data_IF_445087590648
#
_entry.id   IF_445087590648
#
_cell.length_a   1.000
_cell.length_b   1.000
_cell.length_c   1.000
_cell.angle_alpha   90.00
_cell.angle_beta   90.00
_cell.angle_gamma   90.00
#
_symmetry.space_group_name_H-M   'P 1'
#
loop_
_entity.id
_entity.type
_entity.pdbx_description
1 polymer ?
#
# COMPACT_ATOMS: atom_id res chain seq x y z
N UNK A 1 27.83 -19.55 -60.39
CA UNK A 1 28.61 -19.48 -58.96
C UNK A 1 28.61 -18.02 -58.34
N UNK A 2 27.14 -18.77 -57.44
CA UNK A 2 26.92 -17.43 -56.14
C UNK A 2 26.32 -18.45 -55.36
N UNK A 3 26.85 -18.26 -54.22
CA UNK A 3 26.61 -18.27 -53.02
C UNK A 3 25.46 -17.86 -52.41
N UNK A 4 24.34 -18.44 -52.04
CA UNK A 4 23.43 -18.06 -51.05
C UNK A 4 24.38 -18.09 -49.63
N UNK A 5 24.79 -17.24 -48.68
CA UNK A 5 24.77 -16.94 -47.44
C UNK A 5 23.84 -17.38 -46.74
N UNK A 6 23.60 -18.73 -46.02
CA UNK A 6 22.53 -19.01 -45.12
C UNK A 6 22.93 -17.96 -44.17
N UNK A 7 22.33 -17.02 -43.05
CA UNK A 7 22.34 -16.88 -42.02
C UNK A 7 21.86 -17.39 -41.02
N UNK A 8 23.06 -17.80 -40.05
CA UNK A 8 22.68 -19.10 -38.77
C UNK A 8 21.92 -18.44 -38.07
N UNK A 9 20.83 -19.20 -37.48
CA UNK A 9 19.64 -18.68 -36.31
C UNK A 9 20.14 -18.07 -35.12
N UNK A 10 20.35 -17.26 -34.87
CA UNK A 10 20.75 -16.64 -33.76
C UNK A 10 19.79 -16.62 -33.02
N UNK A 11 19.64 -17.34 -31.74
CA UNK A 11 19.58 -18.20 -30.41
C UNK A 11 19.44 -16.73 -29.54
N UNK A 12 18.04 -16.60 -29.76
CA UNK A 12 17.80 -15.15 -28.89
C UNK A 12 17.38 -15.26 -27.22
N UNK A 13 18.65 -16.12 -26.64
CA UNK A 13 18.26 -16.09 -25.36
C UNK A 13 19.10 -14.92 -25.21
N UNK A 14 18.60 -13.51 -24.58
CA UNK A 14 18.67 -11.93 -24.53
C UNK A 14 17.45 -11.80 -23.44
N UNK A 15 18.14 -10.54 -22.64
CA UNK A 15 17.13 -9.45 -22.16
C UNK A 15 15.97 -8.71 -22.61
N UNK A 16 16.01 -9.31 -24.38
CA UNK A 16 15.00 -8.63 -25.51
C UNK A 16 14.32 -9.77 -25.20
N UNK A 17 14.26 -10.45 -25.36
CA UNK A 17 13.29 -12.08 -25.42
C UNK A 17 12.02 -11.83 -24.21
N UNK A 18 12.80 -11.11 -22.76
CA UNK A 18 12.17 -10.87 -21.82
C UNK A 18 11.64 -9.62 -21.58
N UNK A 19 12.00 -8.70 -22.47
CA UNK A 19 11.50 -7.52 -22.56
C UNK A 19 10.10 -7.34 -23.83
N UNK A 20 9.80 -8.23 -24.01
CA UNK A 20 9.31 -8.76 -25.60
C UNK A 20 7.66 -9.52 -25.37
N UNK A 21 8.05 -10.48 -24.14
CA UNK A 21 7.04 -10.67 -24.09
C UNK A 21 5.81 -10.27 -23.10
N UNK A 22 4.70 -9.96 -23.70
CA UNK A 22 3.65 -9.40 -23.16
C UNK A 22 3.08 -10.01 -22.31
N UNK A 23 2.96 -9.17 -20.99
CA UNK A 23 2.27 -9.95 -20.22
C UNK A 23 0.60 -10.41 -20.24
N UNK A 24 0.20 -11.24 -19.64
CA UNK A 24 -1.12 -12.01 -19.99
C UNK A 24 -2.08 -10.38 -19.01
N UNK A 25 -3.43 -10.15 -19.39
CA UNK A 25 -4.30 -9.59 -18.76
C UNK A 25 -4.45 -10.13 -17.95
N UNK A 26 -4.55 -9.39 -16.30
CA UNK A 26 -4.68 -9.49 -15.42
C UNK A 26 -3.79 -10.22 -14.40
N UNK A 27 -2.20 -10.49 -15.10
CA UNK A 27 -1.20 -10.65 -14.29
C UNK A 27 -0.07 -9.72 -13.72
N UNK A 28 -0.07 -9.48 -12.61
CA UNK A 28 0.98 -8.63 -11.58
C UNK A 28 2.36 -8.53 -12.42
N UNK A 29 2.72 -7.50 -13.33
CA UNK A 29 4.21 -7.81 -13.52
C UNK A 29 5.09 -7.66 -12.53
N UNK A 30 6.48 -8.45 -12.34
CA UNK A 30 7.59 -8.90 -11.11
C UNK A 30 8.66 -8.43 -12.29
N UNK A 31 9.73 -8.06 -11.11
CA UNK A 31 11.16 -7.52 -11.61
C UNK A 31 11.66 -7.16 -12.42
N UNK A 32 12.25 -7.45 -13.51
CA UNK A 32 12.59 -6.58 -14.92
C UNK A 32 11.38 -5.78 -15.43
N UNK A 33 10.42 -6.64 -15.56
CA UNK A 33 9.15 -6.66 -16.25
C UNK A 33 8.23 -5.48 -15.80
N UNK A 34 8.83 -4.81 -14.64
CA UNK A 34 8.25 -3.67 -13.76
C UNK A 34 8.79 -2.31 -14.70
N UNK A 35 10.00 -1.97 -15.29
CA UNK A 35 10.72 -1.41 -16.06
C UNK A 35 9.74 -0.74 -17.32
N UNK A 36 9.90 0.31 -17.56
CA UNK A 36 8.64 1.06 -18.55
C UNK A 36 9.99 0.96 -19.90
N UNK A 37 9.34 -0.21 -20.82
CA UNK A 37 10.06 -0.38 -21.95
C UNK A 37 9.52 1.16 -22.96
N UNK A 38 10.87 1.27 -24.48
CA UNK A 38 10.74 2.39 -25.32
C UNK A 38 9.36 2.02 -26.16
N UNK A 39 8.84 0.80 -25.98
CA UNK A 39 7.49 0.35 -26.91
C UNK A 39 6.47 1.02 -25.78
N UNK A 40 6.51 0.63 -24.62
CA UNK A 40 5.63 1.01 -23.79
C UNK A 40 5.53 2.89 -23.19
N UNK A 41 6.30 3.14 -23.50
CA UNK A 41 6.19 4.88 -23.98
C UNK A 41 6.17 5.01 -24.88
N UNK A 42 6.04 5.07 -25.98
CA UNK A 42 5.78 4.96 -26.90
C UNK A 42 3.89 4.97 -27.17
N UNK A 43 3.43 4.23 -26.90
CA UNK A 43 1.83 3.66 -26.87
C UNK A 43 1.67 4.87 -25.50
N UNK A 44 2.41 5.26 -24.12
CA UNK A 44 1.84 6.32 -23.71
C UNK A 44 1.41 7.68 -24.75
N UNK A 45 2.66 7.73 -25.40
CA UNK A 45 2.52 9.07 -26.19
C UNK A 45 1.24 9.34 -27.19
N UNK A 46 0.66 8.00 -27.64
CA UNK A 46 -0.19 7.92 -28.51
C UNK A 46 -1.30 7.75 -28.41
N UNK A 47 -1.56 6.73 -27.24
CA UNK A 47 -3.02 6.90 -26.64
C UNK A 47 -3.36 7.64 -25.50
N UNK A 48 -2.36 8.29 -24.75
CA UNK A 48 -2.46 8.94 -23.45
C UNK A 48 -3.57 10.51 -24.02
N UNK A 49 -2.76 11.10 -25.07
CA UNK A 49 -3.66 12.37 -25.45
C UNK A 49 -5.26 11.85 -25.49
N UNK A 50 -5.35 10.99 -26.28
CA UNK A 50 -6.58 10.88 -27.08
C UNK A 50 -7.69 10.27 -25.75
N UNK A 51 -7.18 8.97 -24.85
CA UNK A 51 -7.89 8.79 -23.97
C UNK A 51 -7.63 9.11 -22.63
N UNK A 52 -6.50 9.13 -22.32
CA UNK A 52 -6.27 9.11 -20.92
C UNK A 52 -5.63 7.56 -20.29
N UNK A 53 -5.40 7.49 -19.42
CA UNK A 53 -5.71 6.10 -18.76
C UNK A 53 -6.45 4.62 -19.20
N UNK A 54 -7.73 4.92 -19.25
CA UNK A 54 -8.87 3.91 -19.63
C UNK A 54 -8.46 3.61 -20.98
N UNK A 55 -7.67 4.61 -21.91
CA UNK A 55 -7.10 3.85 -23.37
C UNK A 55 -5.81 3.39 -23.63
N UNK A 56 -4.77 4.08 -22.26
CA UNK A 56 -3.94 3.02 -22.25
C UNK A 56 -3.96 1.96 -21.62
N UNK A 57 -4.29 1.34 -20.51
CA UNK A 57 -4.78 0.30 -20.08
C UNK A 57 -5.23 -0.86 -21.26
N UNK A 58 -6.31 -0.15 -22.04
CA UNK A 58 -6.59 -1.31 -23.50
C UNK A 58 -5.20 -1.81 -24.11
N UNK A 59 -3.94 -1.27 -24.32
CA UNK A 59 -2.81 -1.57 -24.95
C UNK A 59 -1.75 -2.15 -23.49
N UNK A 60 -1.50 -2.14 -23.06
CA UNK A 60 -0.64 -1.70 -21.64
C UNK A 60 -1.31 -3.11 -20.59
N UNK A 61 -1.52 -4.08 -20.82
CA UNK A 61 -1.65 -5.26 -20.15
C UNK A 61 -0.55 -5.73 -19.00
N UNK A 62 -1.45 -5.24 -17.74
CA UNK A 62 -0.42 -5.74 -16.77
C UNK A 62 0.22 -4.51 -15.81
N UNK A 63 -0.03 -3.22 -16.40
CA UNK A 63 0.16 -2.32 -16.25
C UNK A 63 -1.06 -1.38 -15.46
N UNK A 64 -1.06 -0.88 -13.88
CA UNK A 64 -1.81 -0.66 -13.00
C UNK A 64 -2.31 0.58 -13.66
N UNK A 65 -3.29 1.72 -13.52
CA UNK A 65 -4.02 2.75 -13.79
C UNK A 65 -2.65 3.62 -13.44
N UNK A 66 -2.47 3.92 -11.19
CA UNK A 66 -1.62 4.40 -11.29
C UNK A 66 0.21 4.41 -11.86
N UNK A 67 0.25 3.24 -11.71
CA UNK A 67 1.75 3.25 -12.95
C UNK A 67 1.70 3.77 -14.08
N UNK A 68 0.51 3.89 -14.42
CA UNK A 68 0.76 4.72 -16.01
C UNK A 68 0.48 6.53 -15.49
N UNK A 69 0.03 6.45 -14.46
CA UNK A 69 -0.46 8.19 -14.29
C UNK A 69 1.25 8.69 -13.66
N UNK A 70 1.44 7.73 -13.06
CA UNK A 70 3.19 8.22 -12.52
C UNK A 70 4.33 8.44 -13.86
N UNK A 71 3.95 7.87 -14.50
CA UNK A 71 5.08 7.38 -15.65
C UNK A 71 4.84 8.48 -16.76
N UNK A 72 3.12 9.11 -17.04
CA UNK A 72 2.74 9.81 -17.59
C UNK A 72 3.57 10.98 -17.08
N UNK A 73 2.88 11.56 -15.88
CA UNK A 73 3.74 12.00 -15.09
C UNK A 73 5.08 13.01 -15.26
N UNK A 74 6.01 11.68 -14.72
CA UNK A 74 7.44 11.67 -15.36
C UNK A 74 8.09 12.41 -17.01
N UNK A 75 7.18 11.90 -17.75
CA UNK A 75 6.84 12.43 -19.35
C UNK A 75 6.06 13.64 -19.99
N UNK A 76 5.83 14.35 -18.69
CA UNK A 76 4.79 15.39 -18.68
C UNK A 76 3.91 15.23 -20.00
N UNK A 77 2.88 13.77 -20.08
CA UNK A 77 1.87 13.70 -20.93
C UNK A 77 0.76 14.20 -20.38
N UNK A 78 0.22 14.60 -21.53
CA UNK A 78 -1.17 15.22 -20.83
C UNK A 78 -2.68 15.03 -21.55
N UNK A 79 -3.79 14.51 -20.79
CA UNK A 79 -4.77 13.97 -21.40
C UNK A 79 -5.48 15.14 -23.01
N UNK A 80 -5.76 15.55 -23.85
CA UNK A 80 -6.37 16.36 -24.60
C UNK A 80 -7.99 16.39 -24.45
N UNK A 81 -8.79 17.43 -24.38
CA UNK A 81 -9.92 17.63 -24.41
C UNK A 81 -10.77 16.82 -25.31
N UNK A 82 -11.82 17.23 -25.49
CA UNK A 82 -12.84 16.04 -26.66
C UNK A 82 -12.72 17.26 -28.43
N UNK A 83 -11.86 18.26 -27.96
CA UNK A 83 -11.37 19.15 -29.11
C UNK A 83 -10.06 18.90 -29.37
N UNK A 84 -9.02 17.88 -28.91
CA UNK A 84 -7.76 17.77 -29.15
C UNK A 84 -6.77 18.79 -28.76
N UNK A 85 -7.60 19.59 -27.58
CA UNK A 85 -6.69 20.63 -26.91
C UNK A 85 -6.17 20.50 -25.20
N UNK A 86 -4.97 20.85 -24.83
CA UNK A 86 -4.76 20.45 -24.13
C UNK A 86 -5.37 21.49 -23.01
N UNK A 87 -5.43 21.29 -21.81
CA UNK A 87 -5.91 22.14 -20.81
C UNK A 87 -4.67 23.23 -20.16
N UNK A 88 -4.74 23.95 -20.14
CA UNK A 88 -3.84 24.95 -19.50
C UNK A 88 -3.87 24.60 -17.76
N UNK A 89 -3.05 24.28 -16.75
CA UNK A 89 -3.28 24.74 -15.44
C UNK A 89 -4.12 25.89 -15.17
N UNK A 90 -4.89 25.82 -14.36
CA UNK A 90 -5.30 27.74 -14.11
C UNK A 90 -4.38 27.86 -12.99
N UNK A 91 -3.35 29.12 -13.32
CA UNK A 91 -2.75 29.59 -12.53
C UNK A 91 -3.56 30.54 -11.39
N UNK A 92 -3.83 30.39 -10.05
CA UNK A 92 -4.37 30.58 -8.79
C UNK A 92 -3.59 31.81 -8.25
N UNK A 93 -3.87 32.98 -8.56
CA UNK A 93 -3.13 34.38 -7.90
C UNK A 93 -3.98 34.67 -6.60
N UNK A 94 -3.19 34.90 -5.45
CA UNK A 94 -3.17 36.21 -4.61
C UNK A 94 -3.70 37.57 -4.59
N UNK A 95 -4.34 37.56 -3.50
CA UNK A 95 -4.28 39.39 -3.66
C UNK A 95 -4.61 39.45 -2.02
N UNK A 96 -4.46 40.82 -1.70
CA UNK A 96 -4.41 41.38 -0.23
C UNK A 96 -6.13 40.90 0.16
N UNK A 97 -7.12 40.89 -0.58
CA UNK A 97 -8.53 40.46 0.14
C UNK A 97 -8.59 39.53 0.39
N UNK A 98 -7.99 38.50 -0.35
CA UNK A 98 -8.31 36.81 -0.30
C UNK A 98 -7.41 36.50 0.73
N UNK A 99 -6.31 37.13 0.88
CA UNK A 99 -5.39 37.19 1.89
C UNK A 99 -6.23 37.41 3.57
N UNK A 100 -6.97 38.70 3.48
CA UNK A 100 -7.11 38.43 4.69
C UNK A 100 -8.76 38.26 4.57
N UNK A 101 -9.42 37.51 4.07
CA UNK A 101 -10.27 36.73 4.24
C UNK A 101 -9.43 34.81 4.51
N UNK A 102 -8.65 34.46 4.24
CA UNK A 102 -8.20 33.47 5.22
C UNK A 102 -7.52 33.40 6.60
N UNK A 103 -6.81 34.43 6.36
CA UNK A 103 -6.23 35.42 7.52
C UNK A 103 -7.44 35.02 8.94
N UNK A 104 -8.62 35.66 8.64
CA UNK A 104 -9.79 35.48 9.58
C UNK A 104 -10.31 34.46 9.94
N UNK A 105 -10.02 33.02 8.34
CA UNK A 105 -10.36 32.18 9.07
C UNK A 105 -9.39 31.08 10.27
N UNK A 106 -8.36 31.30 10.24
CA UNK A 106 -7.36 30.77 10.73
C UNK A 106 -6.82 31.51 11.75
N UNK A 107 -7.73 32.80 12.05
CA UNK A 107 -7.46 33.44 13.37
C UNK A 107 -7.28 32.18 14.85
N UNK A 108 -8.05 31.17 14.58
CA UNK A 108 -8.32 30.32 15.61
C UNK A 108 -8.24 29.03 14.91
N UNK A 109 -8.60 27.88 15.65
CA UNK A 109 -8.59 26.73 14.67
C UNK A 109 -10.07 26.73 14.08
N UNK A 110 -10.16 26.13 12.63
CA UNK A 110 -10.88 26.81 12.29
C UNK A 110 -11.79 25.12 11.99
N UNK A 111 -13.51 25.10 12.13
CA UNK A 111 -13.84 24.32 12.56
C UNK A 111 -14.24 23.09 11.36
N UNK A 112 -14.67 22.19 11.55
CA UNK A 112 -15.02 20.69 10.27
C UNK A 112 -15.86 21.77 9.40
N UNK A 113 -15.77 22.17 7.56
CA UNK A 113 -15.68 22.86 6.69
C UNK A 113 -15.77 24.54 6.92
N UNK A 114 -15.11 24.95 7.76
CA UNK A 114 -14.71 26.68 7.90
C UNK A 114 -13.45 26.48 6.73
N UNK A 115 -13.17 25.80 6.01
CA UNK A 115 -11.61 25.95 5.06
C UNK A 115 -12.86 25.79 3.68
N UNK A 116 -13.50 24.78 3.81
CA UNK A 116 -14.15 24.40 2.82
C UNK A 116 -15.58 25.94 2.57
N UNK A 117 -15.87 26.72 3.22
CA UNK A 117 -16.42 27.77 3.16
C UNK A 117 -15.52 29.00 2.74
N UNK A 118 -14.49 29.15 3.77
CA UNK A 118 -13.31 30.01 2.78
C UNK A 118 -13.31 29.44 1.27
N UNK A 119 -12.47 28.74 1.06
CA UNK A 119 -12.64 28.45 -0.02
C UNK A 119 -13.75 28.45 -1.53
N UNK A 120 -14.75 28.45 -1.32
CA UNK A 120 -15.86 28.97 -2.01
C UNK A 120 -16.01 30.34 -1.69
N UNK A 121 -15.87 30.98 -0.74
CA UNK A 121 -15.81 32.44 -0.83
C UNK A 121 -15.07 33.35 -1.48
N UNK A 122 -13.49 32.88 -1.50
CA UNK A 122 -12.02 33.44 -2.31
C UNK A 122 -12.37 32.88 -3.50
N UNK A 123 -13.25 31.79 -4.06
CA UNK A 123 -13.27 31.10 -5.85
C UNK A 123 -12.30 30.29 -5.75
N UNK A 124 -11.23 29.64 -4.33
CA UNK A 124 -10.49 28.87 -4.76
C UNK A 124 -10.34 27.23 -4.76
N UNK A 125 -9.74 26.80 -5.02
CA UNK A 125 -9.78 25.23 -4.59
C UNK A 125 -9.72 25.33 -2.79
N UNK A 126 -10.19 24.33 -2.11
CA UNK A 126 -9.48 23.85 -0.96
C UNK A 126 -8.21 23.58 -0.87
N UNK A 127 -7.22 22.91 -1.33
CA UNK A 127 -5.84 22.95 -1.12
C UNK A 127 -4.83 23.72 -1.24
N UNK A 128 -5.14 25.04 -2.46
CA UNK A 128 -4.68 26.18 -2.76
C UNK A 128 -5.04 27.13 -1.37
N UNK A 129 -6.13 27.07 -0.82
CA UNK A 129 -6.61 27.70 0.51
C UNK A 129 -5.30 27.43 1.72
N UNK A 130 -5.49 26.01 1.97
CA UNK A 130 -4.82 25.26 2.87
C UNK A 130 -2.79 25.70 2.59
N UNK A 131 -2.73 25.47 1.42
CA UNK A 131 -1.44 25.76 0.91
C UNK A 131 -0.69 27.18 1.18
N UNK A 132 -1.89 28.45 0.71
CA UNK A 132 -2.21 29.97 1.30
C UNK A 132 -1.55 30.06 2.66
N UNK A 133 -2.43 29.38 3.38
CA UNK A 133 -2.25 29.55 4.92
C UNK A 133 -1.17 29.64 5.44
N UNK A 134 -0.33 28.03 4.92
CA UNK A 134 0.52 27.74 5.28
C UNK A 134 1.64 28.23 5.00
N UNK A 135 1.61 29.23 3.74
CA UNK A 135 2.46 30.13 3.25
C UNK A 135 2.94 31.78 4.27
N UNK A 136 1.20 32.34 4.62
CA UNK A 136 1.12 33.35 5.00
C UNK A 136 1.74 32.67 6.67
N UNK A 137 2.17 31.55 7.45
CA UNK A 137 2.56 30.98 8.47
C UNK A 137 1.43 31.20 9.78
N UNK A 138 0.19 31.08 9.04
CA UNK A 138 -0.93 30.94 10.08
C UNK A 138 -1.49 29.08 10.04
N UNK A 139 -0.76 28.13 9.87
CA UNK A 139 -1.13 27.16 9.94
C UNK A 139 0.70 26.26 9.71
N UNK A 140 1.23 25.47 10.74
CA UNK A 140 2.22 24.98 11.07
C UNK A 140 2.86 23.81 9.79
N UNK A 141 3.48 23.47 8.62
CA UNK A 141 3.75 22.79 8.04
C UNK A 141 4.04 21.36 8.50
N UNK A 142 2.96 20.21 8.31
CA UNK A 142 3.40 18.76 8.47
C UNK A 142 4.74 18.64 7.88
N UNK A 143 5.72 18.76 8.94
CA UNK A 143 7.36 18.09 8.48
C UNK A 143 6.52 16.81 8.84
N UNK A 144 7.77 15.75 7.94
CA UNK A 144 7.64 14.36 7.24
C UNK A 144 8.44 13.74 8.37
N UNK A 145 8.54 12.89 9.37
CA UNK A 145 9.32 12.25 9.88
C UNK A 145 9.97 11.48 9.52
N UNK A 146 11.24 11.86 10.66
CA UNK A 146 12.47 11.26 10.14
C UNK A 146 12.94 9.92 9.59
N UNK A 147 13.82 9.52 8.55
CA UNK A 147 14.08 7.96 8.61
C UNK A 147 13.94 7.47 10.01
N UNK A 148 13.90 5.97 9.79
CA UNK A 148 14.33 5.45 11.37
C UNK A 148 15.27 4.82 11.22
N UNK A 149 15.78 4.82 12.32
CA UNK A 149 17.46 4.61 12.68
C UNK A 149 17.88 3.10 12.86
N UNK A 150 18.68 2.76 12.67
CA UNK A 150 18.48 1.26 12.95
C UNK A 150 18.54 0.88 14.66
N UNK A 151 19.11 1.60 15.69
CA UNK A 151 19.07 1.31 16.87
C UNK A 151 17.15 1.64 17.25
N UNK A 152 16.76 2.74 16.43
CA UNK A 152 14.85 2.51 16.57
C UNK A 152 14.33 1.44 16.22
N UNK A 153 14.76 0.70 15.13
CA UNK A 153 14.46 -0.54 14.76
C UNK A 153 15.17 -1.68 15.51
N UNK A 154 16.23 -1.51 16.21
CA UNK A 154 16.55 -2.51 17.31
C UNK A 154 15.39 -3.05 18.29
N UNK A 155 15.31 -1.85 19.24
CA UNK A 155 14.46 -1.77 19.95
C UNK A 155 12.72 -1.73 19.67
N UNK A 156 12.61 -1.86 18.59
CA UNK A 156 10.93 -2.12 18.00
C UNK A 156 10.98 -4.01 17.81
N UNK A 157 12.14 -3.88 17.40
CA UNK A 157 12.28 -5.46 16.70
C UNK A 157 12.07 -6.56 17.81
N UNK A 158 13.30 -6.29 18.67
CA UNK A 158 13.79 -6.82 19.95
C UNK A 158 12.50 -7.07 20.87
N UNK A 159 11.33 -6.19 21.15
CA UNK A 159 10.35 -5.95 22.17
C UNK A 159 8.84 -6.03 21.19
N UNK A 160 9.07 -6.51 19.67
CA UNK A 160 7.62 -6.84 19.16
C UNK A 160 6.45 -7.47 19.53
N UNK A 161 7.05 -8.41 20.76
CA UNK A 161 5.90 -8.80 21.40
C UNK A 161 5.04 -7.90 22.76
N UNK A 162 5.49 -6.74 22.50
CA UNK A 162 5.08 -5.74 23.57
C UNK A 162 4.07 -4.75 22.79
N UNK A 163 3.02 -4.11 24.13
CA UNK A 163 1.86 -3.63 22.98
C UNK A 163 2.49 -1.88 22.45
N UNK A 164 2.19 -1.32 21.45
CA UNK A 164 2.86 -0.35 20.87
C UNK A 164 3.09 1.13 22.28
N UNK A 165 2.27 0.98 23.31
CA UNK A 165 1.75 2.34 24.09
C UNK A 165 3.65 1.48 24.71
N UNK A 166 3.54 0.47 24.86
CA UNK A 166 5.20 0.11 25.41
C UNK A 166 6.38 0.71 24.35
N UNK A 167 6.35 0.27 23.51
CA UNK A 167 7.18 0.64 22.54
C UNK A 167 7.77 1.94 22.46
N UNK A 168 6.50 2.68 22.11
CA UNK A 168 6.74 4.43 22.07
C UNK A 168 7.37 4.62 23.24
N UNK A 169 7.15 4.15 24.96
CA UNK A 169 7.59 4.45 25.87
C UNK A 169 8.96 4.23 25.85
N UNK A 170 9.51 2.78 25.57
CA UNK A 170 10.82 2.44 25.70
C UNK A 170 11.54 3.31 24.67
N UNK A 171 11.18 4.22 23.21
CA UNK A 171 11.80 4.83 22.39
C UNK A 171 11.52 6.17 22.63
N UNK A 172 10.64 6.74 23.58
CA UNK A 172 10.64 7.68 24.45
C UNK A 172 11.93 8.05 25.12
N UNK A 173 11.87 7.36 26.48
CA UNK A 173 12.84 6.74 27.10
C UNK A 173 14.55 6.65 26.34
N UNK A 174 14.87 6.52 25.05
CA UNK A 174 15.90 6.67 24.26
C UNK A 174 16.34 8.03 23.50
N UNK A 175 15.14 8.66 23.84
CA UNK A 175 14.99 10.56 22.90
C UNK A 175 14.12 9.85 21.90
N UNK A 176 13.83 8.92 21.25
CA UNK A 176 12.92 8.06 19.92
C UNK A 176 11.90 9.43 20.06
N UNK A 177 11.28 10.10 19.16
CA UNK A 177 9.69 10.65 19.41
C UNK A 177 8.78 10.02 17.94
N UNK A 178 8.35 9.07 18.28
CA UNK A 178 7.35 8.05 17.09
C UNK A 178 5.88 7.67 17.97
N UNK A 179 4.58 8.32 16.63
CA UNK A 179 3.64 8.41 17.26
C UNK A 179 3.31 6.21 17.28
N UNK A 180 1.95 6.35 17.86
CA UNK A 180 1.65 4.83 17.86
C UNK A 180 1.74 3.88 16.29
N UNK A 181 1.05 5.08 15.48
CA UNK A 181 0.88 4.34 14.32
C UNK A 181 1.77 4.28 12.92
N UNK A 182 3.05 5.08 13.88
CA UNK A 182 4.34 4.94 13.01
C UNK A 182 4.89 3.59 13.44
N UNK A 183 4.89 3.28 14.55
CA UNK A 183 5.45 2.19 15.10
C UNK A 183 4.46 0.47 14.42
N UNK A 184 3.25 1.12 14.81
CA UNK A 184 2.71 -0.22 13.88
C UNK A 184 2.94 -0.61 12.56
N UNK A 185 2.51 0.83 11.52
CA UNK A 185 3.50 0.96 9.97
C UNK A 185 4.73 0.19 10.29
N UNK A 186 6.15 0.36 10.85
CA UNK A 186 7.20 -0.24 11.07
C UNK A 186 7.33 -1.29 11.33
N UNK A 187 6.73 -2.19 12.21
CA UNK A 187 5.89 -3.19 12.75
C UNK A 187 5.84 -4.26 11.28
N UNK A 188 4.86 -3.69 11.01
CA UNK A 188 4.12 -4.49 9.40
C UNK A 188 5.10 -4.45 8.13
N UNK A 189 6.19 -3.22 7.79
CA UNK A 189 7.00 -3.30 7.05
C UNK A 189 8.39 -4.24 7.50
N UNK A 190 8.67 -4.41 8.60
CA UNK A 190 9.77 -5.22 9.04
C UNK A 190 9.15 -6.58 9.28
N UNK A 191 7.56 -6.98 8.94
CA UNK A 191 7.28 -8.37 9.47
C UNK A 191 7.40 -8.67 10.63
N UNK A 192 7.86 -8.04 11.79
CA UNK A 192 7.56 -8.19 13.01
C UNK A 192 6.52 -8.42 13.24
N UNK A 193 5.80 -9.90 13.41
CA UNK A 193 4.17 -9.00 13.83
C UNK A 193 3.57 -9.38 15.46
N UNK A 194 3.07 -8.37 15.49
CA UNK A 194 2.49 -8.02 16.82
C UNK A 194 1.99 -8.98 17.91
N UNK A 195 1.81 -10.81 17.12
CA UNK A 195 0.74 -10.94 17.71
C UNK A 195 0.89 -11.76 19.45
N UNK A 196 -0.28 -11.08 19.55
CA UNK A 196 -0.31 -12.19 21.35
C UNK A 196 -0.37 -13.80 20.42
N UNK A 197 1.16 -14.74 21.52
CA UNK A 197 1.52 -16.00 20.65
C UNK A 197 0.48 -17.05 20.54
N UNK A 198 -0.84 -16.44 21.53
CA UNK A 198 -1.45 -17.75 21.70
C UNK A 198 -3.12 -16.91 20.78
N UNK A 199 -2.98 -16.08 20.08
CA UNK A 199 -3.85 -15.40 19.53
C UNK A 199 -4.05 -15.11 18.48
N UNK A 200 -4.71 -15.58 17.00
CA UNK A 200 -4.79 -15.24 16.38
C UNK A 200 -6.27 -14.42 15.70
N UNK A 201 -5.83 -13.75 14.82
CA UNK A 201 -7.44 -12.76 13.63
C UNK A 201 -6.97 -13.62 12.40
N UNK A 202 -8.18 -13.86 11.72
CA UNK A 202 -9.01 -14.38 10.35
C UNK A 202 -7.36 -13.99 9.39
N UNK A 203 -7.01 -13.01 9.74
CA UNK A 203 -6.30 -12.66 8.34
C UNK A 203 -4.37 -13.13 8.78
N UNK A 204 -4.07 -12.76 10.39
CA UNK A 204 -2.99 -14.20 10.79
C UNK A 204 -2.85 -15.54 10.25
N UNK A 205 -4.33 -16.06 10.83
CA UNK A 205 -4.41 -17.38 10.60
C UNK A 205 -4.23 -17.98 9.14
N UNK A 206 -4.92 -17.01 7.89
CA UNK A 206 -4.95 -17.23 6.86
C UNK A 206 -3.27 -16.82 6.27
N UNK A 207 -3.11 -16.06 6.63
CA UNK A 207 -1.74 -16.02 6.23
C UNK A 207 -0.27 -17.06 6.36
N UNK A 208 -0.79 -17.76 7.92
CA UNK A 208 0.08 -18.73 8.11
C UNK A 208 -0.13 -20.18 7.73
N UNK A 209 -1.39 -20.20 7.59
CA UNK A 209 -2.05 -21.49 6.92
C UNK A 209 -1.76 -21.57 5.00
N UNK A 210 -1.19 -20.36 4.68
CA UNK A 210 -1.49 -20.26 3.41
C UNK A 210 -2.96 -20.14 2.59
N UNK A 211 -4.01 -20.23 2.76
CA UNK A 211 -5.08 -20.20 2.76
C UNK A 211 -5.93 -18.52 2.27
N UNK A 212 -6.65 -18.68 1.71
CA UNK A 212 -7.83 -17.28 1.42
C UNK A 212 -8.45 -16.81 2.82
N UNK A 213 -8.57 -16.02 3.69
CA UNK A 213 -9.23 -15.28 5.02
C UNK A 213 -11.05 -16.07 4.79
N UNK A 214 -11.72 -15.87 3.56
CA UNK A 214 -12.72 -16.54 3.35
C UNK A 214 -12.76 -18.24 3.53
N UNK A 215 -11.36 -18.84 3.31
CA UNK A 215 -11.59 -20.06 4.04
C UNK A 215 -11.87 -20.59 5.28
N UNK A 216 -11.26 -19.53 6.15
CA UNK A 216 -10.67 -19.47 7.67
C UNK A 216 -12.46 -19.39 8.02
N UNK A 217 -13.05 -18.12 7.24
CA UNK A 217 -14.37 -17.69 7.75
C UNK A 217 -15.57 -18.77 7.80
N UNK A 218 -14.82 -19.58 6.77
CA UNK A 218 -15.73 -20.87 6.76
C UNK A 218 -15.62 -21.94 7.17
N UNK A 219 -14.72 -22.02 7.88
CA UNK A 219 -14.35 -22.95 8.53
C UNK A 219 -15.09 -22.58 10.06
N UNK A 220 -15.03 -21.42 10.59
CA UNK A 220 -15.81 -20.88 11.20
C UNK A 220 -16.92 -20.80 11.26
N UNK A 221 -17.34 -20.91 10.46
CA UNK A 221 -19.25 -20.42 10.17
C UNK A 221 -19.48 -22.78 10.13
N UNK A 222 -18.99 -23.67 9.29
CA UNK A 222 -19.44 -24.64 9.62
C UNK A 222 -18.97 -25.06 11.02
N UNK A 223 -18.32 -24.49 11.90
CA UNK A 223 -18.48 -24.86 13.53
C UNK A 223 -17.00 -25.79 13.60
N UNK A 224 -16.00 -25.97 12.26
CA UNK A 224 -14.94 -26.67 12.45
C UNK A 224 -13.88 -25.64 13.26
N UNK A 225 -13.82 -24.59 13.11
CA UNK A 225 -12.59 -23.81 13.81
C UNK A 225 -13.57 -22.72 14.79
N UNK A 226 -13.19 -23.17 16.68
CA UNK A 226 -13.81 -22.12 16.85
C UNK A 226 -13.12 -20.74 17.20
N UNK A 227 -14.05 -20.33 17.25
CA UNK A 227 -13.61 -19.06 17.22
C UNK A 227 -14.37 -17.59 17.81
N UNK A 228 -13.82 -16.47 18.47
CA UNK A 228 -14.52 -15.63 19.61
C UNK A 228 -14.92 -14.73 18.62
N UNK A 229 -15.73 -13.77 18.39
CA UNK A 229 -15.75 -12.83 18.20
C UNK A 229 -15.68 -11.75 18.96
N UNK A 230 -15.04 -10.65 18.59
CA UNK A 230 -14.52 -9.67 19.35
C UNK A 230 -15.88 -8.24 19.31
N UNK A 231 -16.02 -7.58 20.55
CA UNK A 231 -17.83 -6.69 20.60
C UNK A 231 -17.02 -5.23 20.10
N UNK A 232 -16.23 -5.20 20.38
CA UNK A 232 -15.68 -3.52 19.48
C UNK A 232 -14.47 -3.82 18.11
N UNK A 233 -14.64 -3.64 16.87
CA UNK A 233 -14.16 -3.39 15.81
C UNK A 233 -14.63 -2.80 14.60
N UNK A 234 -14.68 -2.12 14.48
CA UNK A 234 -15.23 -1.62 13.13
C UNK A 234 -14.58 -2.32 11.81
N UNK A 235 -12.94 -2.54 12.16
CA UNK A 235 -12.25 -2.81 10.98
C UNK A 235 -13.11 -4.62 11.22
N UNK A 236 -12.55 -5.18 9.92
CA UNK A 236 -12.82 -6.43 9.33
C UNK A 236 -12.22 -7.75 9.77
N UNK A 237 -11.47 -7.39 11.08
CA UNK A 237 -10.75 -8.54 11.94
C UNK A 237 -11.69 -8.66 12.97
N UNK A 238 -12.60 -9.43 12.74
CA UNK A 238 -13.90 -9.43 14.10
C UNK A 238 -13.52 -10.94 14.66
N UNK A 239 -12.21 -11.77 14.15
CA UNK A 239 -12.37 -12.92 14.52
C UNK A 239 -11.22 -13.21 15.86
N UNK A 240 -11.26 -13.54 17.15
CA UNK A 240 -10.65 -13.75 17.69
C UNK A 240 -10.23 -15.95 17.87
N UNK A 241 -9.12 -15.99 17.43
CA UNK A 241 -8.63 -17.62 17.14
C UNK A 241 -7.66 -18.31 18.54
N UNK A 242 -8.20 -18.74 19.10
CA UNK A 242 -7.06 -19.50 20.40
C UNK A 242 -6.01 -20.41 19.29
N UNK A 243 -4.62 -20.32 20.19
CA UNK A 243 -3.65 -21.17 19.08
C UNK A 243 -4.12 -23.16 19.82
N UNK A 244 -4.79 -22.94 20.77
CA UNK A 244 -5.23 -24.38 20.96
C UNK A 244 -6.48 -25.12 20.42
N UNK A 245 -7.52 -24.09 19.98
CA UNK A 245 -8.46 -24.46 19.43
C UNK A 245 -7.84 -24.50 17.32
N UNK A 246 -6.75 -24.10 17.07
CA UNK A 246 -6.07 -23.85 15.84
C UNK A 246 -5.55 -25.20 15.85
N UNK A 247 -4.71 -25.52 16.69
CA UNK A 247 -4.17 -27.37 16.82
C UNK A 247 -5.13 -28.51 16.47
N UNK A 248 -6.31 -27.85 18.10
CA UNK A 248 -7.33 -28.96 17.54
C UNK A 248 -7.75 -29.15 16.45
N UNK A 249 -8.45 -28.26 15.82
CA UNK A 249 -8.94 -28.32 14.46
C UNK A 249 -8.20 -28.52 13.46
N UNK A 250 -6.86 -28.50 13.77
CA UNK A 250 -5.60 -29.40 12.47
C UNK A 250 -5.64 -30.60 12.98
N UNK A 251 -5.79 -30.95 13.89
CA UNK A 251 -5.55 -32.42 14.19
C UNK A 251 -6.81 -33.54 14.39
N UNK A 252 -7.81 -32.78 13.99
CA UNK A 252 -8.65 -33.31 13.73
C UNK A 252 -9.39 -33.57 12.42
N UNK A 253 -8.80 -32.32 11.57
CA UNK A 253 -9.27 -32.14 10.42
C UNK A 253 -7.64 -31.53 9.19
N UNK A 254 -6.94 -32.77 9.60
CA UNK A 254 -5.93 -32.88 8.94
C UNK A 254 -6.29 -33.17 7.15
N UNK A 255 -7.25 -33.60 6.95
CA UNK A 255 -7.55 -33.85 5.32
C UNK A 255 -7.31 -32.76 4.63
N UNK A 256 -8.43 -31.45 5.38
CA UNK A 256 -8.86 -30.46 4.96
C UNK A 256 -8.08 -29.63 5.08
N UNK A 257 -6.57 -29.56 5.32
CA UNK A 257 -5.66 -28.56 5.59
C UNK A 257 -4.14 -28.86 4.42
N UNK A 258 -3.87 -28.05 3.55
CA UNK A 258 -3.24 -28.27 2.74
C UNK A 258 -2.06 -27.57 3.15
N UNK A 259 -1.38 -29.36 3.82
CA UNK A 259 -0.18 -28.54 4.70
C UNK A 259 1.33 -28.25 3.73
N UNK A 260 1.22 -28.70 2.54
CA UNK A 260 1.69 -27.81 1.77
C UNK A 260 2.01 -26.66 1.70
N UNK A 261 1.36 -25.72 1.88
CA UNK A 261 0.70 -24.63 1.83
C UNK A 261 1.14 -23.85 3.43
N UNK A 262 0.84 -24.57 4.28
CA UNK A 262 0.99 -24.16 5.29
C UNK A 262 2.06 -23.76 5.86
N UNK A 263 2.80 -22.58 6.42
CA UNK A 263 4.41 -22.59 6.81
C UNK A 263 4.65 -23.75 7.98
N UNK A 264 5.78 -24.64 7.81
CA UNK A 264 6.26 -25.45 8.57
C UNK A 264 6.74 -25.18 9.58
N UNK A 265 7.39 -24.18 9.20
CA UNK A 265 7.94 -24.33 11.19
C UNK A 265 7.28 -23.88 11.97
N UNK A 266 6.17 -22.87 12.01
CA UNK A 266 5.32 -22.33 12.70
C UNK A 266 4.35 -24.18 12.88
N UNK A 267 3.92 -24.45 11.53
CA UNK A 267 3.03 -25.77 12.23
C UNK A 267 3.94 -26.86 13.80
N UNK A 268 5.21 -27.03 13.14
CA UNK A 268 5.81 -27.45 13.76
C UNK A 268 5.92 -27.23 15.14
N UNK A 269 5.77 -26.11 15.25
CA UNK A 269 5.87 -25.34 16.52
C UNK A 269 4.44 -25.26 17.26
N UNK A 270 3.68 -24.91 16.69
CA UNK A 270 2.40 -25.47 16.89
C UNK A 270 1.48 -26.96 17.52
N UNK A 271 2.23 -27.79 17.09
CA UNK A 271 2.01 -29.46 17.40
C UNK A 271 3.22 -29.83 18.86
N UNK A 272 4.26 -28.99 18.52
CA UNK A 272 5.09 -29.28 19.77
C UNK A 272 4.95 -28.38 21.06
N UNK A 273 4.02 -27.58 21.20
CA UNK A 273 3.56 -27.20 22.27
C UNK A 273 4.80 -25.83 22.74
N UNK A 274 6.13 -25.98 21.79
CA UNK A 274 7.13 -25.18 22.40
C UNK A 274 6.00 -23.43 22.07
N UNK A 275 6.27 -22.85 23.59
CA UNK A 275 6.19 -21.46 23.56
C UNK A 275 7.63 -20.78 23.34
N UNK A 276 7.45 -20.05 22.33
CA UNK A 276 8.46 -18.90 21.98
C UNK A 276 8.69 -17.87 23.60
N UNK A 277 9.53 -18.71 24.36
CA UNK A 277 10.20 -17.84 25.79
C UNK A 277 10.51 -16.71 24.92
#
# INVERSE_FOLDING_TARGET
>A
MMDALVVPDREVSGIRALLDDNPVVGEGRKGARRFWTGREEKLLKTYYPQGGVSLCLQYLPGRSASSIYNRVGQMGLRKADARGKFTERQAWTSNERIDAVIVRTFQGKPDKGAVQACASAVARPRWWVSKRAVHLGLVSPRFKEAPWSEAEIAIISENAHKATASLRRMLAGKGYQRSETAIIVKLKRLGTDRTDPDNFNGNQLAAVMGVDRKTISGWISKGWLKAKRREQSALDDFWKISRRDIRSFIIHNIAVVDIRKVDKFWLVDLLAERVAS
#
